data_IF_844519135467
#
_entry.id   IF_844519135467
#
_cell.length_a   1.000
_cell.length_b   1.000
_cell.length_c   1.000
_cell.angle_alpha   90.00
_cell.angle_beta   90.00
_cell.angle_gamma   90.00
#
_symmetry.space_group_name_H-M   'P 1'
#
loop_
_entity.id
_entity.type
_entity.pdbx_description
1 polymer ?
#
# COMPACT_ATOMS: atom_id res chain seq x y z
N UNK A 1 -51.95 46.49 -41.62
CA UNK A 1 -51.60 45.99 -42.97
C UNK A 1 -50.26 46.07 -42.65
N UNK A 2 -49.19 45.23 -43.15
CA UNK A 2 -47.99 45.24 -43.76
C UNK A 2 -47.11 45.91 -43.13
N UNK A 3 -46.17 44.91 -42.59
CA UNK A 3 -44.74 45.11 -42.67
C UNK A 3 -44.22 44.03 -42.20
N UNK A 4 -43.26 43.31 -43.38
CA UNK A 4 -43.29 42.18 -43.32
C UNK A 4 -41.23 42.55 -42.81
N UNK A 5 -40.40 42.55 -41.94
CA UNK A 5 -39.17 42.46 -41.93
C UNK A 5 -38.48 41.10 -42.22
N UNK A 6 -37.29 41.14 -42.72
CA UNK A 6 -36.39 39.98 -43.28
C UNK A 6 -35.69 39.91 -42.25
N UNK A 7 -34.98 38.64 -41.36
CA UNK A 7 -34.11 38.87 -40.33
C UNK A 7 -33.51 37.59 -41.56
N UNK A 8 -32.16 38.14 -42.07
CA UNK A 8 -31.44 37.59 -42.46
C UNK A 8 -30.23 37.08 -41.79
N UNK A 9 -29.62 35.87 -42.26
CA UNK A 9 -28.93 35.06 -41.11
C UNK A 9 -27.50 35.66 -41.46
N UNK A 10 -26.82 35.63 -40.02
CA UNK A 10 -25.46 35.96 -40.33
C UNK A 10 -24.92 34.90 -39.16
N UNK A 11 -24.72 33.51 -39.84
CA UNK A 11 -23.36 32.63 -39.29
C UNK A 11 -22.25 33.15 -39.21
N UNK A 12 -21.96 33.61 -38.12
CA UNK A 12 -20.60 33.54 -37.19
C UNK A 12 -19.66 32.71 -37.33
N UNK A 13 -19.11 31.99 -38.31
CA UNK A 13 -18.36 30.77 -38.12
C UNK A 13 -17.07 31.32 -37.32
N UNK A 14 -17.63 31.22 -36.32
CA UNK A 14 -16.34 30.92 -35.38
C UNK A 14 -15.03 30.28 -36.04
N UNK A 15 -14.10 30.46 -36.56
CA UNK A 15 -12.84 29.24 -37.09
C UNK A 15 -12.01 29.50 -35.30
N UNK A 16 -12.19 28.87 -34.53
CA UNK A 16 -11.34 28.82 -33.66
C UNK A 16 -9.81 28.03 -34.49
N UNK A 17 -9.41 28.56 -34.89
CA UNK A 17 -8.00 27.89 -34.97
C UNK A 17 -7.54 27.57 -33.28
N UNK A 18 -7.64 26.57 -32.90
CA UNK A 18 -6.73 25.93 -31.67
C UNK A 18 -5.64 25.51 -32.28
N UNK A 19 -4.87 26.51 -32.16
CA UNK A 19 -3.43 26.58 -31.75
C UNK A 19 -3.18 25.27 -30.77
N UNK A 20 -3.25 24.44 -31.15
CA UNK A 20 -2.29 23.14 -30.19
C UNK A 20 -1.30 23.23 -30.35
N UNK A 21 -0.78 24.30 -29.53
CA UNK A 21 0.23 24.31 -28.89
C UNK A 21 0.57 23.22 -27.77
N UNK A 22 1.03 22.18 -28.78
CA UNK A 22 1.66 21.03 -27.79
C UNK A 22 2.36 21.11 -26.62
N UNK A 23 1.54 21.25 -25.55
CA UNK A 23 2.01 21.65 -24.29
C UNK A 23 2.39 19.63 -24.36
N UNK A 24 4.01 19.47 -24.23
CA UNK A 24 4.18 18.24 -24.30
C UNK A 24 3.57 17.53 -22.77
N UNK A 25 2.43 17.16 -23.33
CA UNK A 25 2.27 16.18 -22.11
C UNK A 25 3.11 15.41 -22.43
N UNK A 26 4.11 15.58 -21.08
CA UNK A 26 4.82 14.62 -20.67
C UNK A 26 4.38 13.73 -20.44
N UNK A 27 4.80 12.44 -21.06
CA UNK A 27 4.76 10.85 -20.85
C UNK A 27 4.02 10.74 -19.58
N UNK A 28 2.71 10.28 -19.18
CA UNK A 28 2.53 10.36 -17.77
C UNK A 28 2.69 8.67 -17.66
N UNK A 29 2.85 8.40 -19.03
CA UNK A 29 3.53 6.54 -19.17
C UNK A 29 4.63 6.40 -19.01
N UNK A 30 5.25 7.14 -18.69
CA UNK A 30 7.29 6.61 -18.93
C UNK A 30 7.66 6.59 -17.22
N UNK A 31 7.73 5.21 -17.07
CA UNK A 31 7.49 4.32 -16.18
C UNK A 31 9.32 4.63 -15.63
N UNK A 32 9.75 4.76 -16.78
CA UNK A 32 12.01 4.70 -16.82
C UNK A 32 12.07 5.91 -16.36
N UNK A 33 11.81 7.10 -16.28
CA UNK A 33 12.30 8.34 -15.97
C UNK A 33 11.21 8.41 -14.75
N UNK A 34 10.23 8.40 -14.28
CA UNK A 34 9.18 8.72 -13.01
C UNK A 34 8.38 8.06 -12.68
N UNK A 35 8.86 6.47 -12.11
CA UNK A 35 7.97 5.31 -11.94
C UNK A 35 6.75 6.30 -10.93
N UNK A 36 6.81 6.97 -9.74
CA UNK A 36 6.04 7.53 -9.00
C UNK A 36 4.88 7.98 -9.95
N UNK A 37 5.02 9.00 -10.90
CA UNK A 37 4.08 9.31 -11.64
C UNK A 37 3.37 8.34 -12.66
N UNK A 38 4.14 7.55 -13.66
CA UNK A 38 3.46 6.54 -13.73
C UNK A 38 2.38 5.16 -12.77
N UNK A 39 2.97 5.12 -11.95
CA UNK A 39 2.19 4.47 -11.21
C UNK A 39 0.56 5.43 -10.52
N UNK A 40 0.95 6.62 -10.29
CA UNK A 40 0.12 7.23 -9.28
C UNK A 40 -0.63 8.60 -10.12
N UNK A 41 0.10 8.77 -11.35
CA UNK A 41 -0.48 10.02 -12.05
C UNK A 41 -0.11 10.97 -11.66
N UNK A 42 -0.36 12.41 -12.85
CA UNK A 42 -0.27 13.49 -12.26
C UNK A 42 -1.44 14.08 -10.78
N UNK A 43 -0.60 14.51 -9.82
CA UNK A 43 -1.94 15.04 -8.68
C UNK A 43 -2.80 13.10 -8.08
N UNK A 44 -1.85 12.65 -8.06
CA UNK A 44 -2.51 11.07 -7.52
C UNK A 44 -3.98 10.96 -7.73
N UNK A 45 -4.09 10.95 -8.97
CA UNK A 45 -5.79 11.02 -8.98
C UNK A 45 -6.32 9.40 -8.97
N UNK A 46 -5.44 8.59 -8.84
CA UNK A 46 -5.70 7.29 -9.20
C UNK A 46 -6.02 6.89 -7.42
N UNK A 47 -5.04 7.38 -6.36
CA UNK A 47 -5.37 7.30 -5.20
C UNK A 47 -6.60 7.89 -4.45
N UNK A 48 -6.90 9.06 -4.73
CA UNK A 48 -7.72 10.32 -4.24
C UNK A 48 -9.14 9.54 -4.80
N UNK A 49 -9.45 8.90 -6.14
CA UNK A 49 -10.39 8.14 -6.46
C UNK A 49 -10.80 7.22 -5.47
N UNK A 50 -9.71 6.13 -5.31
CA UNK A 50 -10.15 5.06 -4.51
C UNK A 50 -10.34 4.96 -2.94
N UNK A 51 -10.25 6.26 -2.51
CA UNK A 51 -10.08 6.82 -1.55
C UNK A 51 -11.65 7.62 -1.67
N UNK A 52 -11.91 8.43 -2.41
CA UNK A 52 -13.36 8.64 -2.27
C UNK A 52 -14.14 7.71 -2.31
N UNK A 53 -13.99 6.67 -3.48
CA UNK A 53 -14.84 5.46 -3.29
C UNK A 53 -15.31 4.87 -2.23
N UNK A 54 -14.28 4.81 -1.55
CA UNK A 54 -14.10 3.95 0.24
C UNK A 54 -15.16 4.80 0.97
N UNK A 55 -14.47 5.74 0.94
CA UNK A 55 -15.16 6.82 1.76
C UNK A 55 -16.70 6.46 1.59
N UNK A 56 -16.96 6.90 0.27
CA UNK A 56 -18.58 6.47 -0.02
C UNK A 56 -19.08 5.01 0.50
N UNK A 57 -18.35 4.35 0.12
CA UNK A 57 -19.31 3.11 0.64
C UNK A 57 -19.25 3.07 2.52
N UNK A 58 -17.84 3.00 2.82
CA UNK A 58 -18.25 3.40 4.02
C UNK A 58 -19.27 4.10 4.52
N UNK A 59 -19.72 5.32 4.17
CA UNK A 59 -21.12 5.90 4.90
C UNK A 59 -22.44 5.53 3.86
N UNK A 60 -22.29 4.98 2.98
CA UNK A 60 -23.43 3.92 2.79
C UNK A 60 -23.60 2.57 3.54
N UNK A 61 -22.66 1.79 3.87
CA UNK A 61 -22.52 1.13 5.01
C UNK A 61 -23.15 1.86 6.65
N UNK A 62 -22.64 3.07 6.82
CA UNK A 62 -23.13 3.36 8.13
C UNK A 62 -24.31 3.44 7.58
N UNK A 63 -25.20 4.26 7.36
CA UNK A 63 -26.35 4.41 6.69
C UNK A 63 -27.26 3.57 6.46
N UNK A 64 -26.95 2.18 6.12
CA UNK A 64 -27.79 1.30 6.02
C UNK A 64 -27.99 0.59 7.11
N UNK A 65 -26.65 0.31 8.30
CA UNK A 65 -26.78 0.30 9.64
C UNK A 65 -27.32 0.90 10.57
N UNK A 66 -27.65 2.20 10.29
CA UNK A 66 -28.55 3.17 11.14
C UNK A 66 -30.16 3.22 11.03
N UNK A 67 -30.21 2.59 9.65
CA UNK A 67 -32.08 2.68 9.12
C UNK A 67 -32.33 1.20 9.16
N UNK A 68 -31.52 -0.07 9.33
CA UNK A 68 -31.48 -0.91 10.35
C UNK A 68 -32.15 -0.67 11.49
N UNK A 69 -31.28 -0.48 12.44
CA UNK A 69 -31.47 -0.23 13.34
C UNK A 69 -32.42 0.68 13.98
N UNK A 70 -32.54 1.62 13.52
CA UNK A 70 -34.04 2.50 13.36
C UNK A 70 -35.73 1.40 13.02
N UNK A 71 -35.82 0.87 12.34
CA UNK A 71 -36.20 -0.17 12.04
C UNK A 71 -36.51 -0.96 13.28
N UNK A 72 -35.53 -1.45 13.93
CA UNK A 72 -35.55 -2.18 15.10
C UNK A 72 -35.73 -2.23 16.37
N UNK A 73 -35.70 -1.14 16.53
CA UNK A 73 -35.52 -0.55 17.95
C UNK A 73 -36.32 1.42 17.72
N UNK A 74 -36.79 1.50 17.07
CA UNK A 74 -37.56 3.07 16.80
C UNK A 74 -36.40 4.12 16.75
N UNK A 75 -35.12 3.79 17.41
CA UNK A 75 -34.59 4.75 17.44
C UNK A 75 -32.87 4.96 16.73
N UNK A 76 -32.78 5.86 16.14
CA UNK A 76 -31.59 6.64 15.57
C UNK A 76 -30.09 6.29 16.59
N UNK A 77 -28.96 5.97 16.62
CA UNK A 77 -28.24 5.66 17.82
C UNK A 77 -27.19 7.18 17.40
N UNK A 78 -27.61 7.63 16.23
CA UNK A 78 -26.45 8.81 15.93
C UNK A 78 -26.95 9.94 16.61
N UNK A 79 -28.60 10.18 16.73
CA UNK A 79 -29.20 11.04 16.88
C UNK A 79 -28.74 11.55 18.95
N UNK A 80 -28.33 10.76 19.32
CA UNK A 80 -28.36 11.40 20.77
C UNK A 80 -26.64 10.83 21.22
N UNK A 81 -26.50 12.10 22.03
CA UNK A 81 -24.71 12.46 22.70
C UNK A 81 -24.60 10.73 23.22
N UNK A 82 -25.76 10.54 24.25
CA UNK A 82 -25.92 9.64 24.85
C UNK A 82 -26.68 8.50 24.02
N UNK A 83 -26.17 7.41 23.71
CA UNK A 83 -27.61 6.39 22.81
C UNK A 83 -28.46 5.82 24.35
N UNK A 84 -29.72 6.15 23.98
CA UNK A 84 -30.90 5.20 24.76
C UNK A 84 -30.92 4.05 25.02
N UNK A 85 -30.55 3.37 24.20
CA UNK A 85 -30.54 2.22 24.25
C UNK A 85 -28.76 1.59 24.05
N UNK A 86 -28.50 1.07 25.07
CA UNK A 86 -26.79 0.31 24.86
C UNK A 86 -27.09 -1.01 23.90
N UNK A 87 -28.76 -1.20 23.64
CA UNK A 87 -28.56 -2.48 22.64
C UNK A 87 -28.99 -2.11 21.75
N UNK A 88 -29.71 -0.84 21.23
CA UNK A 88 -29.19 -0.27 19.55
C UNK A 88 -27.80 0.07 19.25
N UNK A 89 -26.73 0.41 20.02
CA UNK A 89 -25.51 0.35 19.70
C UNK A 89 -24.61 -0.61 19.34
N UNK A 90 -25.02 -1.48 20.09
CA UNK A 90 -24.48 -3.01 20.31
C UNK A 90 -24.82 -3.53 18.93
N UNK A 91 -26.38 -3.61 18.20
CA UNK A 91 -27.00 -3.94 16.99
C UNK A 91 -26.31 -3.19 15.93
N UNK A 92 -26.30 -2.14 15.49
CA UNK A 92 -25.53 -1.00 14.80
C UNK A 92 -24.44 -1.33 14.39
N UNK A 93 -23.64 -1.32 15.52
CA UNK A 93 -21.69 -2.27 15.24
C UNK A 93 -22.07 -3.45 14.88
N UNK A 94 -22.96 -4.45 15.49
CA UNK A 94 -22.94 -5.66 14.67
C UNK A 94 -23.58 -5.77 13.32
N UNK A 95 -24.84 -5.10 12.69
CA UNK A 95 -24.91 -4.83 11.58
C UNK A 95 -23.94 -4.36 10.96
N UNK A 96 -23.24 -3.01 10.94
CA UNK A 96 -22.52 -2.81 10.36
C UNK A 96 -21.24 -3.84 9.61
N UNK A 97 -20.87 -4.57 10.67
CA UNK A 97 -20.07 -5.92 10.61
C UNK A 97 -20.74 -6.81 9.75
N UNK A 98 -21.60 -6.99 9.68
CA UNK A 98 -22.66 -8.30 8.86
C UNK A 98 -22.59 -7.37 7.61
N UNK A 99 -23.09 -6.44 7.19
CA UNK A 99 -23.04 -5.54 6.12
C UNK A 99 -21.54 -5.14 5.03
N UNK A 100 -20.70 -5.32 5.91
CA UNK A 100 -19.34 -4.82 5.63
C UNK A 100 -18.56 -6.13 5.28
N UNK A 101 -19.03 -7.64 5.86
CA UNK A 101 -19.07 -8.78 5.57
C UNK A 101 -19.83 -9.67 4.24
N UNK A 102 -21.07 -8.75 4.25
CA UNK A 102 -21.34 -8.84 3.02
C UNK A 102 -21.06 -8.31 1.74
N UNK A 103 -20.68 -7.40 1.74
CA UNK A 103 -19.84 -6.81 0.71
C UNK A 103 -18.90 -7.28 0.64
N UNK A 104 -17.83 -7.18 1.16
CA UNK A 104 -17.03 -8.13 0.76
C UNK A 104 -17.15 -9.81 0.01
N UNK A 105 -17.49 -9.65 -1.13
CA UNK A 105 -17.28 -11.05 -1.60
C UNK A 105 -16.81 -12.34 -1.92
N UNK A 106 -16.92 -13.27 -1.94
CA UNK A 106 -16.13 -14.26 -2.47
C UNK A 106 -15.01 -13.71 -3.38
N UNK A 107 -15.23 -12.77 -4.09
CA UNK A 107 -14.05 -12.72 -5.09
C UNK A 107 -12.64 -12.14 -4.45
N UNK A 108 -13.33 -11.12 -3.73
CA UNK A 108 -11.86 -9.99 -2.62
C UNK A 108 -11.31 -11.28 -1.50
N UNK A 109 -12.20 -12.06 -0.84
CA UNK A 109 -11.93 -12.91 -0.43
C UNK A 109 -11.13 -14.34 -0.36
N UNK A 110 -11.37 -15.01 -2.01
CA UNK A 110 -10.99 -15.66 -2.57
C UNK A 110 -9.54 -15.26 -3.16
N UNK A 111 -9.56 -13.72 -3.62
CA UNK A 111 -8.24 -13.40 -3.95
C UNK A 111 -7.25 -13.05 -2.60
N UNK A 112 -7.56 -13.08 -1.46
CA UNK A 112 -6.54 -13.46 -0.77
C UNK A 112 -6.21 -14.81 -0.03
N UNK A 113 -7.71 -15.95 -0.40
CA UNK A 113 -7.19 -17.05 0.63
C UNK A 113 -6.57 -18.08 -0.17
N UNK A 114 -7.42 -17.73 -1.67
CA UNK A 114 -6.32 -18.98 -2.85
C UNK A 114 -4.81 -18.30 -3.08
N UNK A 115 -4.71 -17.06 -3.28
CA UNK A 115 -3.36 -16.63 -3.43
C UNK A 115 -2.54 -16.65 -2.31
N UNK A 116 -2.38 -16.54 -0.68
CA UNK A 116 -1.45 -16.31 0.29
C UNK A 116 -0.60 -17.46 0.16
N UNK A 117 -0.87 -18.47 -0.46
CA UNK A 117 0.45 -19.55 -0.50
C UNK A 117 1.12 -18.99 -1.71
N UNK A 118 0.87 -18.32 -2.90
CA UNK A 118 1.18 -17.52 -4.06
C UNK A 118 2.44 -17.00 -3.54
N UNK A 119 1.75 -15.82 -2.53
CA UNK A 119 2.65 -14.92 -1.93
C UNK A 119 3.55 -15.12 -1.12
N UNK A 120 3.33 -16.11 -0.07
CA UNK A 120 4.44 -16.57 0.69
C UNK A 120 5.14 -17.24 0.08
N UNK A 121 5.19 -18.26 -1.36
CA UNK A 121 6.13 -18.90 -2.25
C UNK A 121 7.04 -17.94 -2.96
N UNK A 122 6.37 -16.84 -3.54
CA UNK A 122 7.05 -15.64 -4.12
C UNK A 122 8.17 -14.70 -2.88
N UNK A 123 7.69 -14.46 -1.93
CA UNK A 123 8.55 -14.22 -1.14
C UNK A 123 9.58 -15.04 -0.38
N UNK A 124 9.82 -16.40 -0.24
CA UNK A 124 10.89 -16.89 -0.08
C UNK A 124 11.49 -17.53 -1.26
N UNK A 125 11.11 -17.36 -2.51
CA UNK A 125 11.87 -17.44 -3.42
C UNK A 125 12.77 -15.99 -3.82
N UNK A 126 12.20 -14.95 -3.37
CA UNK A 126 12.77 -13.72 -3.42
C UNK A 126 13.96 -13.55 -2.48
N UNK A 127 13.59 -14.17 -1.27
CA UNK A 127 14.76 -14.61 0.06
C UNK A 127 15.83 -15.35 -0.38
N UNK A 128 15.86 -16.30 -1.30
CA UNK A 128 16.48 -17.27 -1.89
C UNK A 128 17.38 -16.59 -2.82
N UNK A 129 16.72 -15.89 -3.79
CA UNK A 129 17.93 -15.17 -4.80
C UNK A 129 18.45 -13.81 -3.92
N UNK A 130 18.55 -13.21 -3.02
CA UNK A 130 19.16 -12.80 -2.48
C UNK A 130 20.02 -13.20 -1.53
N UNK A 131 20.06 -14.74 -1.25
CA UNK A 131 21.15 -15.64 -0.72
C UNK A 131 22.24 -15.47 -2.02
N UNK A 132 21.42 -16.43 -3.25
CA UNK A 132 22.70 -16.93 -4.22
C UNK A 132 23.51 -15.62 -4.36
N UNK A 133 22.79 -14.10 -4.63
CA UNK A 133 23.25 -12.83 -4.62
C UNK A 133 24.47 -12.47 -3.67
N UNK A 134 24.57 -13.25 -2.82
CA UNK A 134 25.36 -12.73 -1.36
C UNK A 134 24.89 -11.69 -0.46
N UNK A 135 24.32 -11.34 -0.83
CA UNK A 135 23.18 -10.45 -0.27
C UNK A 135 22.64 -10.58 1.35
N UNK A 136 22.99 -11.56 1.83
CA UNK A 136 22.06 -12.56 2.69
C UNK A 136 23.15 -13.78 2.71
N UNK A 137 23.47 -14.56 3.75
CA UNK A 137 24.29 -15.95 4.00
C UNK A 137 22.63 -16.50 3.70
N UNK A 138 23.54 -18.01 3.11
CA UNK A 138 22.40 -19.09 2.89
C UNK A 138 21.71 -19.63 4.73
N UNK A 139 22.55 -19.36 5.15
CA UNK A 139 21.88 -19.64 7.14
C UNK A 139 20.76 -18.66 7.42
N UNK A 140 20.72 -17.41 6.89
CA UNK A 140 19.78 -16.46 7.55
C UNK A 140 18.78 -16.77 6.38
N UNK A 141 18.71 -17.01 5.21
CA UNK A 141 18.02 -17.12 3.98
C UNK A 141 16.86 -18.22 4.60
N UNK A 142 17.43 -19.51 5.15
CA UNK A 142 17.02 -20.68 6.05
C UNK A 142 16.04 -19.95 7.09
N UNK A 143 16.81 -19.26 8.03
CA UNK A 143 16.18 -18.77 8.72
C UNK A 143 14.73 -18.07 8.53
N UNK A 144 14.96 -17.02 7.54
CA UNK A 144 13.59 -16.09 7.07
C UNK A 144 12.58 -17.07 6.90
N UNK A 145 12.75 -17.72 5.59
CA UNK A 145 11.86 -18.51 4.99
C UNK A 145 11.36 -19.41 6.22
N UNK A 146 12.00 -19.99 7.36
CA UNK A 146 10.89 -20.61 8.62
C UNK A 146 10.23 -19.92 8.85
N UNK A 147 10.60 -18.23 8.97
CA UNK A 147 9.74 -17.68 9.95
C UNK A 147 8.23 -17.11 8.69
N UNK A 148 8.73 -16.63 7.26
CA UNK A 148 7.36 -16.93 6.54
C UNK A 148 6.27 -18.58 6.56
N UNK A 149 6.91 -19.48 6.86
CA UNK A 149 6.19 -20.27 6.59
C UNK A 149 5.52 -20.37 8.03
N UNK A 150 5.71 -19.97 9.30
CA UNK A 150 5.24 -19.84 10.58
C UNK A 150 4.13 -18.46 10.57
N UNK A 151 3.93 -17.54 9.72
CA UNK A 151 3.31 -16.68 10.05
C UNK A 151 1.58 -17.16 9.31
N UNK A 152 0.80 -16.79 10.27
CA UNK A 152 -0.78 -17.66 9.86
C UNK A 152 -1.28 -16.04 8.96
N UNK A 153 -2.48 -15.95 8.58
CA UNK A 153 -3.00 -14.91 7.96
C UNK A 153 -4.38 -15.32 8.25
N UNK A 154 -4.68 -14.20 9.27
CA UNK A 154 -6.26 -13.96 9.70
C UNK A 154 -6.92 -13.11 9.01
N UNK A 155 -8.44 -14.04 8.41
CA UNK A 155 -9.47 -13.06 8.09
C UNK A 155 -10.33 -13.29 8.99
N UNK A 156 -10.92 -12.21 8.98
CA UNK A 156 -12.91 -12.35 9.85
C UNK A 156 -13.29 -13.96 9.62
N UNK A 157 -13.87 -14.23 8.22
CA UNK A 157 -14.18 -15.38 8.23
C UNK A 157 -13.47 -16.15 8.88
N UNK A 158 -12.36 -16.53 8.59
CA UNK A 158 -11.47 -17.69 9.41
C UNK A 158 -11.44 -17.86 11.13
N UNK A 159 -11.96 -16.39 11.59
CA UNK A 159 -12.09 -16.30 13.17
C UNK A 159 -13.13 -16.18 13.75
N UNK A 160 -14.07 -16.01 12.35
CA UNK A 160 -15.58 -16.28 13.00
C UNK A 160 -16.51 -17.48 12.90
N UNK A 161 -15.92 -18.11 12.30
CA UNK A 161 -16.10 -19.86 12.24
C UNK A 161 -15.27 -20.73 13.03
N UNK A 162 -14.78 -20.51 14.17
CA UNK A 162 -13.33 -21.30 14.72
C UNK A 162 -14.43 -22.84 15.60
N UNK A 163 -13.90 -23.72 15.39
CA UNK A 163 -14.02 -24.68 16.09
C UNK A 163 -13.38 -24.22 17.48
N UNK A 164 -14.82 -24.30 18.56
CA UNK A 164 -14.23 -23.42 19.74
C UNK A 164 -12.80 -23.75 20.31
N UNK A 165 -11.63 -22.96 20.09
CA UNK A 165 -10.39 -23.30 21.29
C UNK A 165 -10.17 -21.64 21.34
N UNK A 166 -9.32 -21.53 22.28
CA UNK A 166 -8.68 -20.66 22.95
C UNK A 166 -8.62 -19.62 22.35
N UNK A 167 -7.60 -20.13 21.32
CA UNK A 167 -6.58 -19.47 20.63
C UNK A 167 -7.36 -19.01 19.70
N UNK A 168 -8.42 -19.34 18.72
CA UNK A 168 -9.26 -18.55 18.19
C UNK A 168 -9.83 -17.25 18.77
N UNK A 169 -10.28 -17.75 19.72
CA UNK A 169 -10.67 -16.56 20.78
C UNK A 169 -9.85 -15.44 21.21
N UNK A 170 -9.28 -15.53 21.34
CA UNK A 170 -7.76 -14.32 21.14
C UNK A 170 -7.90 -13.95 19.93
N UNK A 171 -7.00 -14.75 19.11
CA UNK A 171 -6.91 -13.99 17.41
C UNK A 171 -8.02 -12.60 17.05
N UNK A 172 -9.37 -13.30 17.58
CA UNK A 172 -10.59 -12.81 17.28
C UNK A 172 -10.56 -11.66 18.29
N UNK A 173 -10.43 -11.53 19.12
CA UNK A 173 -9.72 -9.89 19.95
C UNK A 173 -9.04 -9.34 19.59
N UNK A 174 -7.86 -9.83 19.11
CA UNK A 174 -6.96 -9.14 18.29
C UNK A 174 -7.69 -8.19 16.74
N UNK A 175 -7.62 -9.30 16.04
CA UNK A 175 -8.85 -8.84 15.06
C UNK A 175 -9.15 -7.10 15.16
N UNK A 176 -10.59 -7.98 16.23
CA UNK A 176 -11.43 -6.59 17.09
C UNK A 176 -10.53 -5.04 17.41
N UNK A 177 -9.79 -5.03 18.19
CA UNK A 177 -8.86 -4.23 18.52
C UNK A 177 -7.92 -3.35 17.67
N UNK A 178 -7.69 -4.13 15.80
CA UNK A 178 -6.85 -3.67 14.67
C UNK A 178 -7.70 -3.25 13.99
N UNK A 179 -8.94 -3.67 13.84
CA UNK A 179 -9.93 -3.61 12.31
C UNK A 179 -10.76 -2.89 13.12
N UNK A 180 -11.34 -2.92 14.12
CA UNK A 180 -12.25 -2.15 15.13
C UNK A 180 -13.43 -3.34 14.94
N UNK A 181 -14.62 -3.21 15.57
CA UNK A 181 -15.82 -4.24 16.03
C UNK A 181 -16.62 -3.75 14.92
N UNK A 182 -16.78 -3.15 13.51
CA UNK A 182 -16.98 -2.75 12.78
C UNK A 182 -16.38 -3.03 11.52
N UNK A 183 -15.12 -3.51 11.47
CA UNK A 183 -14.42 -4.24 10.53
C UNK A 183 -13.99 -3.54 9.39
N UNK A 184 -13.84 -2.31 9.54
CA UNK A 184 -14.14 -0.67 8.35
C UNK A 184 -12.46 -0.53 8.57
N UNK A 185 -11.59 -0.64 9.05
CA UNK A 185 -10.37 0.02 9.40
C UNK A 185 -9.79 -0.51 8.07
N UNK A 186 -8.63 0.08 7.44
CA UNK A 186 -8.42 0.71 6.15
C UNK A 186 -7.12 -0.03 5.66
N UNK A 187 -6.47 -1.28 6.64
CA UNK A 187 -5.65 -1.33 6.49
C UNK A 187 -5.55 -3.22 6.68
N UNK A 188 -4.06 -3.89 6.56
CA UNK A 188 -3.57 -4.71 6.81
C UNK A 188 -2.16 -4.70 7.86
N UNK A 189 -2.58 -5.76 8.21
CA UNK A 189 -1.62 -5.72 9.70
C UNK A 189 -0.84 -6.81 10.26
N UNK A 190 0.40 -6.97 10.39
CA UNK A 190 1.05 -7.80 10.90
C UNK A 190 1.31 -7.58 12.59
N UNK A 191 0.95 -8.82 13.34
CA UNK A 191 1.03 -8.66 14.46
C UNK A 191 1.77 -10.04 15.07
N UNK A 192 2.85 -9.88 16.25
CA UNK A 192 3.32 -11.02 16.88
C UNK A 192 3.03 -11.04 18.31
N UNK A 193 2.18 -12.00 18.81
CA UNK A 193 1.29 -12.34 20.30
C UNK A 193 1.62 -13.76 20.85
N UNK A 194 1.07 -14.18 21.98
CA UNK A 194 0.64 -15.62 22.72
C UNK A 194 0.19 -16.13 21.62
N UNK A 195 -0.08 -16.25 20.33
CA UNK A 195 -1.00 -16.95 19.39
C UNK A 195 0.28 -17.35 18.27
N UNK A 196 1.00 -16.90 18.27
CA UNK A 196 2.02 -16.43 17.12
C UNK A 196 2.25 -15.44 16.77
N UNK A 197 2.89 -15.23 14.94
CA UNK A 197 3.03 -14.58 14.27
C UNK A 197 1.80 -14.35 13.50
N UNK A 198 1.08 -13.99 12.93
CA UNK A 198 0.15 -13.43 12.00
C UNK A 198 0.05 -12.22 11.03
N UNK A 199 -0.74 -11.94 10.40
CA UNK A 199 -1.17 -11.20 9.11
C UNK A 199 -2.57 -11.26 9.32
N UNK A 200 -2.82 -9.70 9.98
CA UNK A 200 -4.50 -9.50 9.85
C UNK A 200 -4.92 -8.74 8.58
N UNK A 201 -6.11 -9.04 7.69
CA UNK A 201 -6.78 -8.60 7.01
C UNK A 201 -8.26 -8.22 7.40
N UNK A 202 -8.16 -6.74 7.64
CA UNK A 202 -9.21 -6.18 7.77
C UNK A 202 -10.04 -6.18 6.41
N UNK A 203 -11.59 -6.12 6.70
CA UNK A 203 -12.65 -6.37 5.46
C UNK A 203 -12.56 -4.96 5.30
N UNK A 204 -12.48 -4.27 5.83
CA UNK A 204 -12.23 -2.51 5.23
C UNK A 204 -11.29 -2.51 4.25
N UNK A 205 -10.17 -3.15 4.64
CA UNK A 205 -9.26 -2.90 3.18
C UNK A 205 -9.51 -3.94 2.02
N UNK A 206 -9.99 -4.88 2.33
CA UNK A 206 -10.28 -5.64 1.25
C UNK A 206 -11.31 -4.43 0.48
N UNK A 207 -12.34 -3.92 1.04
CA UNK A 207 -13.36 -3.21 0.13
C UNK A 207 -12.15 -1.95 -0.47
N UNK A 208 -11.35 -1.28 0.36
CA UNK A 208 -10.97 -0.84 -0.27
C UNK A 208 -9.90 -1.17 -1.25
N UNK A 209 -9.37 -2.30 -1.13
CA UNK A 209 -8.19 -2.79 -2.21
C UNK A 209 -8.83 -3.10 -3.54
N UNK A 210 -10.59 -3.24 -3.87
CA UNK A 210 -11.35 -3.00 -4.26
C UNK A 210 -11.07 -1.46 -5.34
N UNK A 211 -10.16 -1.65 -6.06
CA UNK A 211 -10.03 -0.36 -6.78
C UNK A 211 -10.15 -0.66 -8.45
N UNK A 212 -10.70 -1.54 -9.18
CA UNK A 212 -11.38 -1.34 -10.15
C UNK A 212 -10.92 -3.10 -10.70
N UNK A 213 -10.87 -4.09 -9.89
CA UNK A 213 -10.74 -5.15 -9.84
C UNK A 213 -12.53 -6.05 -10.47
N UNK A 214 -12.56 -6.28 -12.00
CA UNK A 214 -13.39 -7.22 -12.44
C UNK A 214 -13.42 -8.39 -12.28
N UNK A 215 -12.04 -8.90 -12.24
CA UNK A 215 -11.81 -10.58 -11.85
C UNK A 215 -10.86 -10.96 -10.96
N UNK A 216 -10.46 -11.68 -10.57
CA UNK A 216 -9.66 -12.57 -9.85
C UNK A 216 -8.05 -11.68 -10.15
N UNK A 217 -7.38 -11.54 -11.33
CA UNK A 217 -6.10 -10.86 -11.53
C UNK A 217 -5.72 -9.37 -10.90
N UNK A 218 -7.21 -8.33 -11.17
CA UNK A 218 -6.67 -7.21 -10.77
C UNK A 218 -6.59 -7.24 -9.21
N UNK A 219 -7.53 -8.10 -8.71
CA UNK A 219 -7.86 -7.82 -7.07
C UNK A 219 -6.66 -8.82 -6.65
N UNK A 220 -5.71 -9.82 -6.84
CA UNK A 220 -4.65 -10.40 -6.89
C UNK A 220 -3.29 -9.34 -7.09
N UNK A 221 -3.18 -8.49 -7.82
CA UNK A 221 -3.07 -7.45 -7.62
C UNK A 221 -2.87 -6.38 -7.21
N UNK A 222 -3.93 -5.90 -6.57
CA UNK A 222 -4.24 -5.08 -5.46
C UNK A 222 -3.66 -5.37 -3.95
N UNK A 223 -3.72 -6.60 -4.30
CA UNK A 223 -3.53 -7.40 -2.18
C UNK A 223 -2.01 -7.71 -2.28
N UNK A 224 -1.27 -8.03 -3.81
CA UNK A 224 0.03 -8.58 -3.41
C UNK A 224 1.35 -7.80 -2.56
N UNK A 225 1.13 -6.83 -3.17
CA UNK A 225 2.45 -6.09 -2.42
C UNK A 225 2.21 -5.50 -0.83
N UNK A 226 0.75 -5.48 -0.62
CA UNK A 226 0.36 -5.33 0.73
C UNK A 226 0.60 -6.50 1.81
N UNK A 227 0.07 -8.06 1.30
CA UNK A 227 0.21 -8.74 1.90
C UNK A 227 1.70 -9.14 1.72
N UNK A 228 2.63 -9.10 1.12
CA UNK A 228 3.42 -9.34 1.11
C UNK A 228 4.96 -8.83 1.99
N UNK A 229 4.40 -7.12 2.15
CA UNK A 229 4.64 -6.33 2.88
C UNK A 229 4.59 -6.36 4.49
N UNK A 230 3.09 -7.07 5.02
CA UNK A 230 2.63 -7.53 6.43
C UNK A 230 3.29 -8.71 6.40
N UNK A 231 3.54 -9.69 5.69
CA UNK A 231 4.36 -10.86 5.87
C UNK A 231 5.91 -10.45 5.81
N UNK A 232 5.91 -9.22 5.24
CA UNK A 232 7.98 -8.86 5.52
C UNK A 232 8.06 -8.46 6.66
N UNK A 233 7.54 -7.31 7.48
CA UNK A 233 7.74 -7.42 8.53
C UNK A 233 7.71 -8.48 9.99
N UNK A 234 7.42 -9.48 9.35
CA UNK A 234 7.85 -10.60 10.39
C UNK A 234 9.52 -11.02 10.18
N UNK A 235 10.37 -10.33 9.44
CA UNK A 235 11.62 -10.48 8.92
C UNK A 235 12.34 -9.39 8.58
N UNK A 236 11.56 -8.02 8.90
CA UNK A 236 12.19 -7.02 8.79
C UNK A 236 13.25 -6.54 9.44
N UNK A 237 13.69 -5.29 9.46
CA UNK A 237 14.89 -4.37 10.42
C UNK A 237 14.50 -4.65 12.05
N UNK A 238 13.32 -4.46 12.27
CA UNK A 238 12.64 -4.82 13.45
C UNK A 238 13.46 -5.82 14.34
N UNK A 239 13.41 -6.76 13.37
CA UNK A 239 13.49 -8.28 14.02
C UNK A 239 14.74 -8.64 13.94
N UNK A 240 15.07 -8.68 12.44
CA UNK A 240 16.64 -8.92 11.79
C UNK A 240 17.32 -7.44 11.50
N UNK A 241 17.83 -6.72 12.63
CA UNK A 241 18.54 -5.57 12.18
C UNK A 241 20.04 -6.11 10.93
N UNK A 242 20.63 -6.91 11.50
CA UNK A 242 21.90 -7.52 11.01
C UNK A 242 21.95 -7.49 9.58
N UNK A 243 20.69 -7.71 9.09
CA UNK A 243 20.53 -8.00 7.24
C UNK A 243 20.41 -6.47 6.69
N UNK A 244 20.11 -5.68 7.27
CA UNK A 244 19.78 -4.17 6.39
C UNK A 244 20.66 -3.22 6.72
N UNK A 245 21.91 -3.60 7.30
CA UNK A 245 22.79 -2.75 8.05
C UNK A 245 22.91 -1.84 6.71
N UNK A 246 23.67 -2.66 5.83
CA UNK A 246 24.44 -1.87 4.41
C UNK A 246 23.11 -1.20 3.59
N UNK A 247 22.23 -2.02 3.67
CA UNK A 247 20.39 -1.11 3.04
C UNK A 247 20.41 0.54 3.53
N UNK A 248 20.24 0.16 4.92
CA UNK A 248 20.00 1.22 5.57
C UNK A 248 21.22 2.65 5.95
N UNK A 249 22.56 2.13 5.95
CA UNK A 249 23.75 2.91 5.49
C UNK A 249 23.20 3.64 4.09
N UNK A 250 22.97 3.17 2.62
CA UNK A 250 22.78 3.78 2.16
C UNK A 250 21.96 4.57 1.59
N UNK A 251 20.63 4.12 2.30
CA UNK A 251 19.51 5.06 2.85
C UNK A 251 19.84 6.26 3.26
N UNK A 252 20.55 6.08 4.52
CA UNK A 252 20.79 7.53 5.22
C UNK A 252 21.50 8.56 4.91
N UNK A 253 23.03 7.98 3.50
CA UNK A 253 23.37 8.64 2.64
C UNK A 253 23.09 9.32 1.58
N UNK A 254 21.82 8.89 1.14
CA UNK A 254 21.25 9.35 -0.14
C UNK A 254 19.72 9.79 -0.16
N UNK A 255 19.15 9.34 0.90
CA UNK A 255 17.85 9.57 0.89
C UNK A 255 16.81 9.85 1.78
N UNK A 256 17.54 10.20 2.99
CA UNK A 256 17.68 10.63 4.38
C UNK A 256 16.92 11.97 4.57
N UNK A 257 16.99 12.89 3.45
CA UNK A 257 16.67 14.27 3.30
C UNK A 257 15.08 14.81 3.05
N UNK A 258 14.75 13.06 2.42
CA UNK A 258 13.29 13.08 1.47
C UNK A 258 12.39 12.24 3.02
N UNK A 259 12.82 11.68 4.00
CA UNK A 259 12.16 11.45 5.32
C UNK A 259 12.16 12.22 6.31
N UNK A 260 11.12 12.19 6.90
CA UNK A 260 10.55 13.00 8.21
C UNK A 260 10.24 12.63 9.61
N UNK A 261 10.57 13.13 10.56
CA UNK A 261 10.72 12.11 12.10
C UNK A 261 8.78 12.53 12.90
N UNK A 262 8.10 12.82 11.57
CA UNK A 262 6.47 13.01 11.80
C UNK A 262 6.06 14.04 13.06
N UNK A 263 7.24 15.18 13.78
CA UNK A 263 6.80 15.91 14.66
C UNK A 263 6.97 17.52 13.96
N UNK A 264 6.90 18.44 13.58
CA UNK A 264 6.99 19.14 12.93
C UNK A 264 7.92 20.49 13.74
N UNK A 265 7.99 20.69 15.39
CA UNK A 265 9.06 21.06 16.24
C UNK A 265 10.29 20.27 15.72
N UNK A 266 10.47 18.56 15.83
CA UNK A 266 11.68 18.33 15.21
C UNK A 266 12.35 18.65 14.16
N UNK A 267 11.62 19.01 13.27
CA UNK A 267 11.89 19.53 12.01
C UNK A 267 12.62 20.86 12.29
N UNK A 268 11.87 22.19 13.16
CA UNK A 268 12.25 23.29 13.19
C UNK A 268 13.42 23.06 14.36
N UNK A 269 13.67 22.35 14.82
CA UNK A 269 15.10 21.76 15.57
C UNK A 269 16.12 21.42 15.09
N UNK A 270 15.90 20.47 14.27
CA UNK A 270 17.34 19.92 13.09
C UNK A 270 17.54 21.33 12.43
N UNK A 271 17.08 22.21 11.83
CA UNK A 271 17.24 23.21 10.97
C UNK A 271 18.12 24.43 12.31
N UNK A 272 18.70 24.03 13.42
CA UNK A 272 19.36 24.93 14.24
C UNK A 272 20.48 23.69 14.78
N UNK A 273 20.78 22.54 13.83
CA UNK A 273 21.89 21.57 14.53
C UNK A 273 23.00 21.97 14.08
N UNK A 274 24.11 21.96 14.44
CA UNK A 274 26.07 21.80 13.72
C UNK A 274 26.09 21.06 12.87
N UNK A 275 26.08 21.31 11.35
CA UNK A 275 26.37 20.54 10.09
C UNK A 275 26.75 18.71 10.74
N UNK A 276 28.00 19.30 11.72
CA UNK A 276 28.76 17.59 12.45
C UNK A 276 27.65 16.76 12.94
N UNK A 277 26.58 17.10 13.32
CA UNK A 277 25.65 16.36 13.73
C UNK A 277 24.87 15.65 12.46
N UNK A 278 24.48 15.85 11.46
CA UNK A 278 24.11 15.80 9.92
C UNK A 278 23.64 14.02 10.12
N UNK A 279 24.82 13.43 9.91
CA UNK A 279 24.80 11.64 9.85
C UNK A 279 23.88 11.16 11.28
N UNK A 280 24.36 11.64 12.12
CA UNK A 280 23.73 11.12 13.33
C UNK A 280 21.85 11.11 13.03
N UNK A 281 21.29 12.04 12.63
CA UNK A 281 20.29 12.47 12.35
C UNK A 281 19.51 11.50 10.81
N UNK A 282 20.54 11.56 10.16
CA UNK A 282 20.23 10.73 8.89
C UNK A 282 20.33 9.27 9.47
N UNK A 283 20.59 8.68 10.21
CA UNK A 283 20.93 7.16 10.89
C UNK A 283 19.90 7.37 11.59
N UNK A 284 19.26 8.45 12.43
CA UNK A 284 17.88 8.25 13.39
C UNK A 284 16.65 8.06 12.96
N UNK A 285 16.79 9.08 11.21
CA UNK A 285 15.50 8.79 10.57
C UNK A 285 15.13 7.59 10.08
N UNK A 286 16.60 6.82 9.68
CA UNK A 286 16.43 5.46 8.90
C UNK A 286 16.01 4.69 9.91
N UNK A 287 16.28 5.13 10.95
CA UNK A 287 16.01 3.75 11.97
C UNK A 287 14.85 3.73 12.49
N UNK A 288 13.72 4.78 12.86
CA UNK A 288 12.54 4.69 12.67
C UNK A 288 11.51 4.41 11.72
N UNK A 289 12.61 4.39 10.40
CA UNK A 289 11.38 3.92 9.41
C UNK A 289 11.78 2.68 8.58
N UNK A 290 13.03 1.90 9.07
CA UNK A 290 13.75 1.02 9.02
C UNK A 290 12.78 -0.30 8.76
N UNK A 291 12.04 -0.89 9.58
CA UNK A 291 11.31 -1.65 9.59
C UNK A 291 9.79 -1.65 8.15
N UNK A 292 9.34 -0.39 7.91
CA UNK A 292 8.67 0.14 7.14
C UNK A 292 9.50 -0.29 5.59
N UNK A 293 10.68 0.33 5.45
CA UNK A 293 11.82 -0.02 4.50
C UNK A 293 12.01 -0.92 4.14
N UNK A 294 12.14 -2.04 5.13
CA UNK A 294 12.78 -3.47 4.46
C UNK A 294 11.57 -4.30 4.43
N UNK A 295 10.05 -4.14 5.14
CA UNK A 295 9.08 -4.54 4.45
C UNK A 295 9.14 -4.26 2.87
N UNK A 296 8.77 -2.98 2.89
CA UNK A 296 8.64 -2.35 1.13
C UNK A 296 9.60 -3.08 0.39
N UNK A 297 10.83 -3.11 0.83
CA UNK A 297 12.00 -3.57 -0.28
C UNK A 297 11.70 -5.49 -0.30
N UNK A 298 11.04 -5.82 0.58
CA UNK A 298 10.36 -7.57 0.08
C UNK A 298 9.53 -7.61 -0.40
N UNK A 299 8.10 -6.19 -0.51
CA UNK A 299 7.25 -6.66 -1.51
C UNK A 299 7.51 -6.10 -2.61
N UNK A 300 8.74 -5.32 -2.90
CA UNK A 300 9.08 -5.04 -4.31
C UNK A 300 9.88 -6.12 -4.77
N UNK A 301 10.34 -6.74 -4.21
CA UNK A 301 11.12 -8.21 -4.88
C UNK A 301 9.79 -9.15 -4.88
N UNK A 302 9.06 -9.57 -4.14
CA UNK A 302 7.71 -10.34 -4.64
C UNK A 302 6.62 -9.68 -5.86
N UNK A 303 6.93 -8.20 -5.71
CA UNK A 303 6.10 -7.90 -7.21
C UNK A 303 7.26 -8.40 -8.39
N UNK A 304 8.35 -8.23 -8.18
CA UNK A 304 9.43 -8.18 -9.38
C UNK A 304 8.95 -9.77 -9.74
N UNK A 305 8.99 -10.93 -9.16
CA UNK A 305 8.53 -11.83 -9.62
C UNK A 305 7.28 -12.29 -10.05
N UNK A 306 6.09 -11.42 -9.20
CA UNK A 306 4.94 -11.46 -9.95
C UNK A 306 5.09 -11.33 -12.04
N UNK A 307 5.48 -9.97 -12.00
CA UNK A 307 5.92 -9.43 -13.04
C UNK A 307 6.61 -9.73 -14.09
N UNK A 308 7.55 -10.99 -13.50
CA UNK A 308 8.14 -12.13 -14.72
C UNK A 308 7.07 -12.98 -14.97
N UNK A 309 5.79 -13.17 -14.47
CA UNK A 309 4.40 -14.22 -15.02
C UNK A 309 3.74 -13.18 -15.63
N UNK A 310 3.49 -11.70 -15.57
CA UNK A 310 2.52 -10.98 -16.30
C UNK A 310 3.58 -10.51 -17.81
N UNK A 311 2.47 -10.17 -18.56
CA UNK A 311 2.19 -10.39 -20.43
C UNK A 311 3.08 -8.56 -20.04
N UNK A 312 3.73 -8.48 -20.86
CA UNK A 312 4.57 -6.98 -20.98
C UNK A 312 3.08 -5.70 -21.20
N UNK A 313 2.52 -5.73 -22.00
CA UNK A 313 1.42 -4.94 -22.01
C UNK A 313 0.65 -4.94 -20.78
N UNK A 314 0.29 -5.69 -19.67
CA UNK A 314 -0.26 -5.42 -18.42
C UNK A 314 0.81 -5.10 -17.37
N UNK A 315 2.04 -4.87 -17.39
CA UNK A 315 2.96 -4.98 -16.26
C UNK A 315 3.00 -3.63 -15.14
N UNK A 316 2.52 -2.53 -16.27
CA UNK A 316 2.61 -1.21 -15.65
C UNK A 316 1.02 -0.99 -14.83
N UNK A 317 -0.22 -1.75 -15.47
CA UNK A 317 -1.26 -2.03 -14.96
C UNK A 317 -0.93 -2.65 -13.55
N UNK A 318 -0.13 -3.90 -13.60
CA UNK A 318 -0.26 -4.30 -12.73
C UNK A 318 0.43 -3.51 -11.44
N UNK A 319 1.42 -3.03 -11.63
CA UNK A 319 2.10 -1.71 -11.32
C UNK A 319 1.36 -1.10 -10.47
N UNK A 320 0.66 -0.37 -11.34
CA UNK A 320 -0.20 0.54 -10.82
C UNK A 320 -1.78 -0.40 -9.63
N UNK A 321 -1.31 -0.90 -9.85
CA UNK A 321 -2.84 -1.66 -8.80
C UNK A 321 -2.23 -2.28 -7.73
N UNK A 322 -1.28 -2.89 -7.89
CA UNK A 322 -0.46 -2.76 -6.48
C UNK A 322 0.32 -1.81 -6.02
N UNK A 323 0.45 -0.73 -6.00
CA UNK A 323 0.71 0.29 -5.75
C UNK A 323 -0.24 1.56 -5.23
N UNK A 324 -1.37 1.67 -5.68
CA UNK A 324 -2.37 2.63 -5.76
C UNK A 324 -2.78 3.12 -4.44
N UNK A 325 -2.27 2.18 -3.15
CA UNK A 325 -2.54 3.10 -2.00
C UNK A 325 -1.47 3.98 -1.37
N UNK A 326 -0.35 3.74 -2.08
CA UNK A 326 0.81 4.29 -1.66
C UNK A 326 0.58 6.08 -2.14
N UNK A 327 -0.14 5.88 -3.31
CA UNK A 327 -0.42 7.02 -4.15
C UNK A 327 -1.40 8.30 -3.08
N UNK A 328 -0.32 9.61 -3.11
CA UNK A 328 -0.53 10.53 -2.03
C UNK A 328 -0.89 10.72 -0.86
N UNK A 329 -0.19 9.28 -0.27
CA UNK A 329 0.06 8.91 1.24
C UNK A 329 1.58 9.51 1.72
N UNK A 330 0.94 10.71 2.83
CA UNK A 330 1.71 11.47 3.49
C UNK A 330 3.33 10.87 4.42
N UNK A 331 3.63 11.02 4.94
CA UNK A 331 4.60 10.74 5.96
C UNK A 331 4.01 10.80 7.23
N UNK A 332 3.88 9.73 8.03
CA UNK A 332 3.62 9.57 9.45
C UNK A 332 4.61 9.79 10.59
N UNK A 333 5.68 9.51 10.42
CA UNK A 333 7.14 9.49 10.86
C UNK A 333 7.58 8.63 11.25
N UNK A 334 6.59 7.32 11.08
CA UNK A 334 7.18 5.94 11.18
C UNK A 334 6.86 5.07 9.73
N UNK A 335 5.97 5.29 8.87
CA UNK A 335 5.83 5.37 7.69
C UNK A 335 6.10 6.31 6.65
N UNK A 336 7.38 5.97 5.83
CA UNK A 336 7.85 7.38 4.71
C UNK A 336 6.44 7.67 4.00
N UNK A 337 6.43 8.58 3.10
CA UNK A 337 5.44 9.25 2.27
C UNK A 337 5.31 7.85 1.07
N UNK A 338 4.43 7.82 0.44
CA UNK A 338 4.35 7.11 -0.50
C UNK A 338 5.61 7.00 -1.78
N UNK A 339 5.32 8.45 -1.81
CA UNK A 339 6.10 9.29 -3.08
C UNK A 339 7.52 8.89 -2.56
N UNK A 340 8.27 8.46 -1.14
CA UNK A 340 9.73 8.19 -0.90
C UNK A 340 9.58 6.73 -1.21
N UNK A 341 8.61 6.08 -0.78
CA UNK A 341 8.31 4.40 -1.00
C UNK A 341 8.45 4.16 -2.09
N UNK A 342 7.42 4.52 -2.92
CA UNK A 342 8.35 3.98 -4.37
C UNK A 342 9.36 4.40 -5.43
N UNK A 343 9.45 5.90 -5.09
CA UNK A 343 10.76 5.96 -5.49
C UNK A 343 12.33 5.56 -5.14
N UNK A 344 12.19 4.86 -4.27
CA UNK A 344 13.27 4.73 -3.58
C UNK A 344 13.33 2.74 -4.18
N UNK A 345 12.19 2.50 -3.52
CA UNK A 345 11.76 0.81 -4.00
C UNK A 345 11.45 0.42 -5.38
N UNK A 346 11.18 1.11 -6.54
CA UNK A 346 10.59 0.54 -7.90
C UNK A 346 12.21 1.21 -8.34
N UNK A 347 12.61 1.93 -8.12
CA UNK A 347 13.86 2.61 -8.56
C UNK A 347 15.18 1.45 -8.46
N UNK A 348 15.14 1.45 -7.08
CA UNK A 348 16.41 0.06 -6.48
C UNK A 348 16.36 -1.00 -6.80
N UNK A 349 15.28 -1.41 -7.40
CA UNK A 349 15.17 -2.67 -8.36
C UNK A 349 15.58 -2.55 -9.62
N UNK A 350 16.25 -3.01 -9.95
CA UNK A 350 17.36 -2.98 -11.54
C UNK A 350 16.66 -4.44 -12.85
N UNK A 351 16.07 -5.23 -11.90
CA UNK A 351 15.29 -6.31 -12.29
C UNK A 351 14.03 -5.72 -12.42
N UNK A 352 13.34 -5.07 -12.08
CA UNK A 352 11.81 -4.31 -12.44
C UNK A 352 12.24 -3.46 -13.12
N UNK A 353 12.82 -2.41 -13.80
CA UNK A 353 13.49 -1.55 -14.73
C UNK A 353 13.28 -1.99 -15.94
N UNK A 354 14.52 -3.22 -15.79
CA UNK A 354 14.64 -4.01 -16.96
C UNK A 354 13.28 -4.76 -17.82
N UNK A 355 12.60 -5.00 -16.85
CA UNK A 355 10.82 -6.11 -16.73
C UNK A 355 10.09 -4.65 -17.80
N UNK A 356 10.20 -3.79 -17.60
CA UNK A 356 9.52 -2.50 -17.73
C UNK A 356 10.18 -2.25 -19.06
N UNK A 357 11.17 -2.80 -19.98
CA UNK A 357 12.18 -2.66 -21.14
C UNK A 357 12.79 -1.35 -20.63
N UNK A 358 13.24 -0.71 -19.78
CA UNK A 358 13.72 0.58 -19.50
C UNK A 358 15.36 0.88 -19.90
N UNK A 359 15.34 1.46 -20.61
CA UNK A 359 17.15 1.18 -21.09
C UNK A 359 17.99 1.81 -19.93
N UNK A 360 19.13 0.96 -19.52
CA UNK A 360 20.32 1.14 -18.66
C UNK A 360 19.83 2.61 -17.88
N UNK A 361 19.73 2.92 -17.27
CA UNK A 361 19.74 4.56 -16.75
C UNK A 361 21.23 5.02 -16.86
N UNK A 362 21.14 6.69 -17.67
CA UNK A 362 22.36 7.18 -17.83
C UNK A 362 22.40 8.42 -17.03
N UNK A 363 21.51 8.03 -15.98
CA UNK A 363 21.21 9.09 -14.72
C UNK A 363 22.11 8.96 -13.59
N UNK A 364 23.32 9.59 -13.43
CA UNK A 364 23.77 8.68 -12.07
C UNK A 364 23.66 9.13 -11.12
N UNK A 365 22.48 9.98 -10.56
CA UNK A 365 22.15 10.91 -9.82
C UNK A 365 20.53 10.37 -9.50
N UNK A 366 20.84 8.93 -9.43
CA UNK A 366 19.82 8.48 -8.37
C UNK A 366 20.07 6.59 -8.14
N UNK A 367 20.49 6.75 -6.59
CA UNK A 367 21.45 5.79 -6.02
C UNK A 367 19.80 4.88 -5.59
N UNK A 368 19.86 3.54 -6.11
CA UNK A 368 19.10 2.07 -6.02
C UNK A 368 19.61 1.73 -4.46
N UNK A 369 19.08 1.47 -3.16
CA UNK A 369 19.49 0.78 -2.09
C UNK A 369 19.12 -0.71 -1.81
N UNK A 370 19.58 -1.03 -1.67
CA UNK A 370 19.29 -2.86 -1.87
C UNK A 370 20.42 -4.02 -0.36
N UNK A 371 19.97 -5.18 -0.16
CA UNK A 371 20.31 -5.44 1.05
C UNK A 371 22.30 -5.69 0.96
N UNK A 372 22.66 -5.38 -0.38
CA UNK A 372 23.98 -5.14 -0.32
C UNK A 372 24.35 -3.41 -0.46
N UNK A 373 23.34 -2.57 0.38
CA UNK A 373 24.18 -1.35 -0.18
C UNK A 373 23.88 -0.82 -1.34
N UNK A 374 24.79 0.30 -2.07
CA UNK A 374 24.18 0.92 -3.07
C UNK A 374 24.31 -0.34 -4.64
N UNK A 375 23.16 -0.06 -5.29
CA UNK A 375 23.09 -0.94 -6.39
C UNK A 375 24.24 -0.27 -7.57
N UNK A 376 24.51 1.13 -7.97
CA UNK A 376 24.66 1.73 -9.28
C UNK A 376 26.22 2.16 -8.78
N UNK A 377 27.23 1.97 -7.61
CA UNK A 377 28.28 2.49 -7.28
C UNK A 377 29.39 2.01 -8.36
N UNK A 378 29.26 1.44 -8.93
CA UNK A 378 30.50 0.50 -9.35
C UNK A 378 30.24 0.36 -10.86
N UNK A 379 29.45 0.94 -11.68
CA UNK A 379 29.53 1.11 -13.32
C UNK A 379 30.95 2.64 -13.96
N UNK A 380 32.15 2.11 -13.68
CA UNK A 380 32.91 2.80 -14.18
C UNK A 380 33.09 3.13 -15.75
N UNK A 381 31.73 4.05 -16.52
CA UNK A 381 31.99 4.28 -17.61
C UNK A 381 32.97 5.30 -17.98
#
# INVERSE_FOLDING_TARGET
>A
MKKREILAGVTFIFSVVLSTTAFGIENEDDFCSEPYLAVCGVDDWRGNLRDIEFATLKKDIKAQALSDTAIKFGEDPNKYLVPKSIKAVFYYVKRISEITQYKVTDVELNAVLRNIRKIKEYLKDAIVEQAFNNAISFEQSEKLRKVIDSVDIDTKYELENPSFDFTSSLRYEVFKRICGNDGLSENAFASSDIVGRHVIVCPGWLLRAHGGGEDDESNFNNIVSVIAHELAHHIDYGEFPEIYTEMNSCIAKNHADDLRLGQVWFETALATIPKGFRGYWNDLKVHNHGSEMSADFWAAQVLRLHLQTVDYEKRLETLREAWVGLCGSGDEGIHPSGQFRLRVQLRSDPEIHKLMECAPAADVHQIGCTLSGAAYENLDY
#
